data_IF_084673851013
#
_entry.id   IF_084673851013
#
_cell.length_a   1.000
_cell.length_b   1.000
_cell.length_c   1.000
_cell.angle_alpha   90.00
_cell.angle_beta   90.00
_cell.angle_gamma   90.00
#
_symmetry.space_group_name_H-M   'P 1'
#
loop_
_entity.id
_entity.type
_entity.pdbx_description
1 polymer ?
#
# COMPACT_ATOMS: atom_id res chain seq x y z
N UNK A 1 7.68 11.25 44.94
CA UNK A 1 9.12 11.53 44.40
C UNK A 1 9.54 10.01 44.38
N UNK A 2 9.83 9.18 43.22
CA UNK A 2 10.19 7.68 42.65
C UNK A 2 11.64 7.62 43.51
N UNK A 3 11.47 6.52 44.71
CA UNK A 3 12.65 6.43 45.34
C UNK A 3 14.31 6.03 44.18
N UNK A 4 15.30 6.66 44.60
CA UNK A 4 16.70 6.20 43.90
C UNK A 4 16.91 4.80 43.79
N UNK A 5 16.97 3.59 44.56
CA UNK A 5 16.82 2.37 44.22
C UNK A 5 15.32 1.80 43.10
N UNK A 6 14.00 2.18 43.33
CA UNK A 6 13.52 1.94 42.08
C UNK A 6 13.71 2.37 40.84
N UNK A 7 14.79 3.68 40.87
CA UNK A 7 15.12 4.15 39.31
C UNK A 7 16.52 3.11 39.05
N UNK A 8 16.93 2.38 39.93
CA UNK A 8 18.20 1.64 39.95
C UNK A 8 17.73 0.53 38.85
N UNK A 9 16.67 -0.29 39.52
CA UNK A 9 16.15 -1.82 39.49
C UNK A 9 15.47 -1.52 38.33
N UNK A 10 14.99 -0.15 37.78
CA UNK A 10 14.62 -0.18 36.03
C UNK A 10 15.16 -0.07 35.10
N UNK A 11 16.41 0.91 35.46
CA UNK A 11 17.60 0.60 34.55
C UNK A 11 18.01 -0.93 34.08
N UNK A 12 18.19 -1.32 35.24
CA UNK A 12 18.59 -2.69 35.66
C UNK A 12 17.56 -3.80 34.72
N UNK A 13 16.22 -3.76 34.78
CA UNK A 13 15.17 -4.64 34.12
C UNK A 13 15.03 -4.16 32.50
N UNK A 14 15.39 -2.85 32.15
CA UNK A 14 15.21 -2.21 30.98
C UNK A 14 16.74 -2.92 29.89
N UNK A 15 17.40 -2.97 30.69
CA UNK A 15 19.18 -2.78 29.89
C UNK A 15 18.96 -5.04 29.56
N UNK A 16 18.22 -5.77 30.78
CA UNK A 16 17.90 -6.94 30.86
C UNK A 16 16.93 -7.38 29.30
N UNK A 17 15.90 -6.61 29.27
CA UNK A 17 14.57 -6.98 28.29
C UNK A 17 15.40 -6.54 26.89
N UNK A 18 15.82 -5.24 26.86
CA UNK A 18 16.84 -5.09 25.72
C UNK A 18 18.47 -6.17 24.74
N UNK A 19 18.50 -6.65 26.20
CA UNK A 19 19.47 -7.68 25.63
C UNK A 19 19.02 -9.07 25.41
N UNK A 20 17.99 -9.20 25.84
CA UNK A 20 16.86 -10.92 25.42
C UNK A 20 16.01 -10.26 23.84
N UNK A 21 16.21 -9.01 23.91
CA UNK A 21 15.44 -8.40 21.95
C UNK A 21 16.31 -9.02 21.08
N UNK A 22 17.61 -8.24 21.51
CA UNK A 22 18.64 -8.56 20.45
C UNK A 22 19.23 -9.80 20.58
N UNK A 23 19.43 -10.87 21.08
CA UNK A 23 20.03 -12.25 20.81
C UNK A 23 18.48 -12.81 20.11
N UNK A 24 17.04 -12.65 20.00
CA UNK A 24 16.27 -13.35 19.57
C UNK A 24 16.36 -12.60 17.92
N UNK A 25 17.04 -11.53 17.28
CA UNK A 25 16.69 -11.28 15.65
C UNK A 25 17.44 -11.71 15.17
N UNK A 26 18.95 -12.42 14.92
CA UNK A 26 19.19 -13.26 13.25
C UNK A 26 18.36 -14.09 13.05
N UNK A 27 17.35 -14.55 13.87
CA UNK A 27 16.27 -16.01 12.88
C UNK A 27 15.10 -14.83 11.80
N UNK A 28 14.64 -13.66 12.13
CA UNK A 28 14.27 -13.00 11.22
C UNK A 28 14.58 -12.66 9.63
N UNK A 29 16.22 -12.42 9.59
CA UNK A 29 16.62 -12.02 8.16
C UNK A 29 17.07 -13.43 7.21
N UNK A 30 16.32 -14.76 7.58
CA UNK A 30 16.70 -15.90 6.93
C UNK A 30 15.21 -16.18 6.43
N UNK A 31 14.89 -15.72 4.92
CA UNK A 31 14.09 -16.36 4.74
C UNK A 31 14.10 -17.92 4.19
N UNK A 32 13.97 -18.67 4.70
CA UNK A 32 14.03 -20.06 4.86
C UNK A 32 12.66 -20.80 4.59
N UNK A 33 12.89 -21.86 3.32
CA UNK A 33 11.79 -22.86 3.23
C UNK A 33 10.95 -23.58 4.07
N UNK A 34 10.15 -24.11 3.62
CA UNK A 34 9.22 -24.85 5.10
C UNK A 34 10.13 -26.01 5.86
N UNK A 35 10.91 -26.53 4.93
CA UNK A 35 12.04 -27.64 5.33
C UNK A 35 12.76 -26.97 6.19
N UNK A 36 12.85 -25.76 6.37
CA UNK A 36 14.07 -25.26 7.18
C UNK A 36 15.37 -24.60 6.30
N UNK A 37 15.09 -25.19 5.44
CA UNK A 37 16.46 -24.52 4.24
C UNK A 37 16.78 -23.17 3.82
N UNK A 38 17.84 -23.32 3.74
CA UNK A 38 18.14 -21.73 3.04
C UNK A 38 17.82 -21.65 2.09
N UNK A 39 16.59 -20.17 1.39
CA UNK A 39 16.34 -20.51 0.29
C UNK A 39 16.66 -19.15 -0.88
N UNK A 40 17.70 -19.93 -1.52
CA UNK A 40 18.21 -19.10 -2.59
C UNK A 40 17.32 -17.91 -3.66
N UNK A 41 16.42 -18.71 -3.55
CA UNK A 41 14.86 -18.13 -4.66
C UNK A 41 14.17 -17.14 -3.79
N UNK A 42 14.57 -16.48 -2.34
CA UNK A 42 13.89 -16.02 -1.78
C UNK A 42 14.00 -14.57 -2.23
N UNK A 43 14.94 -14.33 -3.08
CA UNK A 43 15.77 -13.37 -3.50
C UNK A 43 15.54 -13.15 -5.29
N UNK A 44 14.70 -14.41 -5.85
CA UNK A 44 14.80 -14.42 -7.38
C UNK A 44 13.19 -13.21 -7.69
N UNK A 45 13.37 -12.69 -8.93
CA UNK A 45 12.83 -11.49 -9.28
C UNK A 45 11.29 -12.34 -9.12
N UNK A 46 10.28 -11.65 -8.76
CA UNK A 46 8.87 -12.19 -8.48
C UNK A 46 8.58 -11.93 -10.13
N UNK A 47 7.78 -12.81 -10.72
CA UNK A 47 7.07 -12.38 -11.74
C UNK A 47 6.17 -10.98 -11.65
N UNK A 48 5.27 -10.83 -10.05
CA UNK A 48 4.66 -9.68 -10.18
C UNK A 48 5.76 -8.36 -10.45
N UNK A 49 7.07 -8.33 -9.98
CA UNK A 49 8.19 -7.23 -9.50
C UNK A 49 7.94 -6.99 -11.23
N UNK A 50 7.86 -7.91 -12.18
CA UNK A 50 8.35 -7.61 -13.37
C UNK A 50 7.69 -6.93 -14.05
N UNK A 51 6.39 -7.26 -13.40
CA UNK A 51 4.93 -6.61 -14.31
C UNK A 51 4.65 -5.25 -14.16
N UNK A 52 5.13 -4.94 -12.60
CA UNK A 52 5.22 -3.98 -12.10
C UNK A 52 6.17 -2.67 -12.64
N UNK A 53 7.29 -3.36 -13.27
CA UNK A 53 8.86 -2.64 -13.85
C UNK A 53 7.80 -2.29 -15.38
N UNK A 54 7.80 -3.42 -15.71
CA UNK A 54 7.22 -3.37 -17.37
C UNK A 54 6.17 -2.98 -17.22
N UNK A 55 5.23 -1.31 -17.07
CA UNK A 55 4.27 -1.07 -17.56
C UNK A 55 3.55 -1.26 -18.81
N UNK A 56 3.95 -2.35 -19.40
CA UNK A 56 3.50 -2.87 -20.57
C UNK A 56 3.78 -4.23 -20.59
N UNK A 57 2.72 -5.25 -20.65
CA UNK A 57 2.59 -6.65 -21.10
C UNK A 57 2.64 -6.59 -22.60
N UNK A 58 3.78 -6.77 -23.18
CA UNK A 58 4.12 -7.41 -24.35
C UNK A 58 3.85 -8.85 -24.86
N UNK A 59 3.35 -9.59 -25.49
CA UNK A 59 3.34 -11.25 -25.73
C UNK A 59 4.11 -11.30 -26.66
N UNK A 60 4.52 -12.47 -27.09
CA UNK A 60 5.24 -13.17 -28.38
C UNK A 60 3.96 -12.94 -29.25
N UNK A 61 4.30 -12.10 -30.61
CA UNK A 61 3.45 -11.88 -31.47
C UNK A 61 3.90 -12.03 -32.78
N UNK A 62 3.48 -12.53 -33.45
CA UNK A 62 3.54 -13.17 -34.84
C UNK A 62 2.94 -11.83 -36.04
N UNK A 63 2.28 -11.03 -35.36
CA UNK A 63 1.67 -9.86 -36.75
C UNK A 63 2.26 -9.00 -36.56
N UNK A 64 3.10 -8.54 -37.88
CA UNK A 64 3.67 -7.12 -38.10
C UNK A 64 3.39 -5.93 -37.50
N UNK A 65 2.35 -5.84 -37.26
CA UNK A 65 1.65 -5.07 -36.47
C UNK A 65 1.97 -4.79 -34.99
N UNK A 66 2.89 -3.78 -34.45
CA UNK A 66 3.65 -4.00 -33.19
C UNK A 66 2.63 -3.30 -32.41
N UNK A 67 1.62 -2.91 -32.45
CA UNK A 67 0.48 -2.28 -31.71
C UNK A 67 -0.60 -3.52 -31.43
N UNK A 68 -0.54 -4.21 -32.37
CA UNK A 68 -0.94 -5.39 -31.59
C UNK A 68 -1.01 -6.61 -30.55
N UNK A 69 0.52 -6.29 -30.55
CA UNK A 69 1.33 -7.09 -29.60
C UNK A 69 1.48 -6.70 -28.07
N UNK A 70 0.81 -5.57 -27.91
CA UNK A 70 0.19 -5.05 -26.60
C UNK A 70 -0.85 -5.48 -26.19
N UNK A 71 -0.87 -6.46 -25.21
CA UNK A 71 -1.59 -7.57 -24.45
C UNK A 71 -3.27 -6.15 -23.37
N UNK A 72 -2.27 -5.28 -22.71
CA UNK A 72 -2.70 -4.71 -21.91
C UNK A 72 -2.35 -3.13 -22.21
N UNK A 73 -3.66 -2.22 -22.61
CA UNK A 73 -2.80 -1.08 -22.59
C UNK A 73 -2.75 0.10 -21.93
N UNK A 74 -1.96 0.60 -21.20
CA UNK A 74 -1.81 1.45 -20.18
C UNK A 74 -2.85 2.72 -20.24
N UNK A 75 -3.38 3.06 -20.85
CA UNK A 75 -3.90 4.44 -21.09
C UNK A 75 -5.18 4.00 -20.75
N UNK A 76 -5.77 2.54 -21.14
CA UNK A 76 -6.98 2.17 -20.62
C UNK A 76 -7.12 1.65 -19.42
N UNK A 77 -5.50 1.25 -18.81
CA UNK A 77 -5.73 1.60 -17.15
C UNK A 77 -6.22 2.49 -16.46
N UNK A 78 -5.25 2.98 -17.02
CA UNK A 78 -5.51 4.76 -16.53
C UNK A 78 -7.13 5.32 -16.49
N UNK A 79 -8.05 5.17 -17.82
CA UNK A 79 -9.06 5.25 -18.14
C UNK A 79 -10.05 4.72 -17.12
N UNK A 80 -9.71 2.81 -17.01
CA UNK A 80 -10.64 2.62 -16.12
C UNK A 80 -10.37 3.37 -14.18
N UNK A 81 -9.51 3.77 -14.04
CA UNK A 81 -8.89 4.24 -12.43
C UNK A 81 -9.88 5.50 -12.41
N UNK A 82 -9.74 6.49 -13.55
CA UNK A 82 -10.21 7.69 -13.61
C UNK A 82 -11.75 7.54 -13.86
N UNK A 83 -12.47 6.68 -14.19
CA UNK A 83 -13.68 6.62 -14.73
C UNK A 83 -14.08 5.82 -13.13
N UNK A 84 -13.95 4.96 -12.85
CA UNK A 84 -14.44 4.09 -11.40
C UNK A 84 -13.73 4.81 -10.45
N UNK A 85 -13.33 5.47 -9.98
CA UNK A 85 -13.16 6.28 -8.71
C UNK A 85 -13.07 7.76 -8.83
N UNK A 86 -12.10 8.54 -9.80
CA UNK A 86 -12.00 9.86 -9.56
C UNK A 86 -13.34 10.25 -9.95
N UNK A 87 -13.94 10.17 -11.41
CA UNK A 87 -15.18 10.52 -11.50
C UNK A 87 -16.73 10.31 -10.83
N UNK A 88 -16.48 8.94 -10.21
CA UNK A 88 -17.28 8.35 -8.87
C UNK A 88 -17.39 9.87 -7.99
N UNK A 89 -16.55 10.06 -7.47
CA UNK A 89 -16.20 10.93 -5.94
C UNK A 89 -16.77 12.12 -6.58
N UNK A 90 -15.88 12.83 -8.14
CA UNK A 90 -16.23 14.23 -8.35
C UNK A 90 -17.56 14.26 -8.50
N UNK A 91 -18.65 13.54 -8.43
CA UNK A 91 -19.82 13.47 -9.04
C UNK A 91 -21.09 13.35 -7.31
N UNK A 92 -20.24 12.59 -6.40
CA UNK A 92 -20.53 12.61 -5.22
C UNK A 92 -20.50 13.81 -4.32
N UNK A 93 -19.10 14.46 -4.73
CA UNK A 93 -19.13 15.65 -3.83
C UNK A 93 -20.11 16.28 -4.34
N UNK A 94 -19.89 16.74 -6.29
CA UNK A 94 -20.98 17.40 -6.25
C UNK A 94 -22.19 17.58 -5.75
N UNK A 95 -22.63 16.43 -5.87
CA UNK A 95 -24.49 16.60 -5.35
C UNK A 95 -24.50 16.60 -4.07
N UNK A 96 -23.64 16.22 -3.36
CA UNK A 96 -23.67 16.74 -1.60
C UNK A 96 -23.28 18.16 -1.64
N UNK A 97 -22.14 19.05 -2.27
CA UNK A 97 -21.97 19.87 -2.18
C UNK A 97 -23.15 20.83 -2.18
N UNK A 98 -23.79 20.85 -3.82
CA UNK A 98 -25.34 21.30 -3.99
C UNK A 98 -26.83 21.11 -2.89
N UNK A 99 -26.42 19.97 -2.65
CA UNK A 99 -27.53 19.62 -0.97
C UNK A 99 -26.92 20.39 -0.33
N UNK A 100 -26.07 20.94 0.27
CA UNK A 100 -25.25 21.53 1.62
C UNK A 100 -25.52 23.22 1.07
N UNK A 101 -25.41 23.52 0.11
CA UNK A 101 -25.73 24.51 -0.38
C UNK A 101 -26.84 24.97 0.08
N UNK A 102 -28.14 24.17 -0.64
CA UNK A 102 -29.47 24.68 -0.48
C UNK A 102 -29.52 24.59 1.01
N UNK A 103 -29.67 23.29 1.48
CA UNK A 103 -29.44 23.78 3.16
C UNK A 103 -29.39 24.82 3.56
N UNK A 104 -28.04 25.56 3.43
CA UNK A 104 -27.42 26.92 4.47
C UNK A 104 -28.55 28.08 3.65
N UNK A 105 -28.77 27.86 2.19
CA UNK A 105 -29.60 28.74 2.28
C UNK A 105 -31.20 28.92 2.40
N UNK A 106 -31.56 27.43 2.91
CA UNK A 106 -33.28 27.40 3.34
C UNK A 106 -33.26 28.08 5.03
N UNK A 107 -31.26 27.97 5.42
CA UNK A 107 -31.52 28.38 7.42
C UNK A 107 -31.46 29.59 7.10
N UNK A 108 -30.81 30.29 6.25
CA UNK A 108 -30.04 31.66 6.11
C UNK A 108 -31.41 32.50 5.55
N UNK A 109 -32.33 31.91 4.86
CA UNK A 109 -33.39 33.23 4.26
C UNK A 109 -34.70 32.70 5.05
N UNK A 110 -35.33 31.82 5.51
CA UNK A 110 -35.79 31.11 6.34
C UNK A 110 -36.78 30.25 5.47
N UNK A 111 -37.46 29.67 6.11
CA UNK A 111 -38.33 28.24 5.38
C UNK A 111 -39.88 29.56 4.85
N UNK A 112 -40.38 29.60 3.72
CA UNK A 112 -41.56 30.23 3.23
C UNK A 112 -42.77 29.79 4.10
#
# INVERSE_FOLDING_TARGET
>A
MPNIPARLGLIVAATVLALIVGVATPAAAQQRNPDSSVNPTANSVKEDQLFNEFNRISGRCSIPDQKACTIEQPAGRDWRQFHEVTLRWIGAISILGMLALLIVFYLVRGMV
#
